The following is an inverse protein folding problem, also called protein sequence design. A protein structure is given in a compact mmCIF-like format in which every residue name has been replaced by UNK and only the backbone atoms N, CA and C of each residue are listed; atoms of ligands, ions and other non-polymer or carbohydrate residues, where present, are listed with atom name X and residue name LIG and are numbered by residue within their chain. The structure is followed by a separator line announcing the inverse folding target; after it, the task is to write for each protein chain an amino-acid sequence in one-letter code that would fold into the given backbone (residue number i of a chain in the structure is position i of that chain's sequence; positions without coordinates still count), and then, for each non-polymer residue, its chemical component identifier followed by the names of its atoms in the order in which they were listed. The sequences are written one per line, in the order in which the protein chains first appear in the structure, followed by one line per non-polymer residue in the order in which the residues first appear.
data_IF_925879791495
#
_entry.id   IF_925879791495
#
_cell.length_a   1.000
_cell.length_b   1.000
_cell.length_c   1.000
_cell.angle_alpha   90.00
_cell.angle_beta   90.00
_cell.angle_gamma   90.00
#
_symmetry.space_group_name_H-M   'P 1'
#
loop_
_entity.id
_entity.type
_entity.pdbx_description
1 polymer ?
#
# COMPACT_ATOMS: atom_id res chain seq x y z
N UNK A 1 13.77 46.01 4.00
CA UNK A 1 13.33 46.35 4.97
C UNK A 1 11.80 46.18 5.33
N UNK A 2 10.91 45.60 4.55
CA UNK A 2 9.68 44.52 4.65
C UNK A 2 9.44 43.69 5.46
N UNK A 3 10.91 42.74 5.02
CA UNK A 3 10.57 41.31 4.77
C UNK A 3 11.27 40.80 6.84
N UNK A 4 11.33 42.06 7.07
CA UNK A 4 11.95 41.94 8.84
C UNK A 4 10.56 42.54 9.65
N UNK A 5 9.76 42.52 9.44
CA UNK A 5 8.43 43.24 10.08
C UNK A 5 7.58 42.18 9.97
N UNK A 6 7.48 41.61 8.61
CA UNK A 6 6.64 40.27 8.31
C UNK A 6 6.56 39.37 9.37
N UNK A 7 8.07 38.57 9.91
CA UNK A 7 8.56 37.96 10.34
C UNK A 7 8.59 38.11 12.17
N UNK A 8 8.56 39.72 12.63
CA UNK A 8 8.50 39.98 13.39
C UNK A 8 6.77 39.66 14.14
N UNK A 9 6.20 40.18 13.58
CA UNK A 9 4.60 40.36 13.44
C UNK A 9 4.28 38.60 13.69
N UNK A 10 4.48 37.63 12.70
CA UNK A 10 4.41 36.06 13.03
C UNK A 10 4.59 35.68 14.60
N UNK A 11 5.71 36.26 14.86
CA UNK A 11 6.39 35.37 16.51
C UNK A 11 5.53 36.00 17.24
N UNK A 12 5.29 36.94 17.08
CA UNK A 12 4.18 37.71 17.96
C UNK A 12 3.12 37.00 18.47
N UNK A 13 2.57 36.79 17.15
CA UNK A 13 0.63 36.13 17.21
C UNK A 13 0.91 34.61 17.88
N UNK A 14 2.54 33.98 17.29
CA UNK A 14 2.59 32.54 17.72
C UNK A 14 2.61 32.28 19.23
N UNK A 15 3.53 33.39 19.98
CA UNK A 15 3.92 33.35 20.98
C UNK A 15 2.43 34.29 22.21
N UNK A 16 1.92 34.48 21.50
CA UNK A 16 0.78 35.07 22.38
C UNK A 16 -0.40 33.82 22.43
N UNK A 17 -0.24 33.27 21.05
CA UNK A 17 -1.63 31.99 21.00
C UNK A 17 -0.93 30.99 21.74
N UNK A 18 0.20 30.78 21.88
CA UNK A 18 1.06 29.62 23.05
C UNK A 18 0.98 30.14 24.29
N UNK A 19 1.24 31.24 24.63
CA UNK A 19 0.71 32.06 26.30
C UNK A 19 -0.78 32.14 26.29
N UNK A 20 -1.56 32.73 25.68
CA UNK A 20 -3.01 32.05 25.93
C UNK A 20 -3.54 30.33 26.12
N UNK A 21 -2.73 29.54 25.51
CA UNK A 21 -3.26 28.32 25.53
C UNK A 21 -2.50 27.52 26.97
N UNK A 22 -1.56 28.40 26.82
CA UNK A 22 -0.53 27.90 28.70
C UNK A 22 -1.17 28.20 29.58
N UNK A 23 -2.24 29.42 29.38
CA UNK A 23 -3.06 30.26 30.25
C UNK A 23 -4.63 29.39 30.31
N UNK A 24 -4.67 28.73 29.66
CA UNK A 24 -6.18 27.83 29.72
C UNK A 24 -7.17 28.88 29.01
N UNK A 25 -7.17 29.88 28.49
CA UNK A 25 -8.19 30.91 27.83
C UNK A 25 -8.76 30.47 26.30
N UNK A 26 -7.71 29.30 25.53
CA UNK A 26 -8.36 28.96 24.67
C UNK A 26 -7.96 27.45 24.77
N UNK A 27 -9.10 26.88 24.25
CA UNK A 27 -8.92 25.74 24.03
C UNK A 27 -8.02 25.03 23.18
N UNK A 28 -7.49 23.99 23.02
CA UNK A 28 -6.64 23.43 21.76
C UNK A 28 -7.07 23.53 20.71
N UNK A 29 -8.60 22.71 20.71
CA UNK A 29 -9.44 22.78 19.42
C UNK A 29 -9.63 24.47 18.83
N UNK A 30 -9.92 25.13 19.52
CA UNK A 30 -9.76 26.81 19.18
C UNK A 30 -8.33 27.30 18.98
N UNK A 31 -7.41 27.06 19.23
CA UNK A 31 -6.14 27.41 18.90
C UNK A 31 -5.30 26.64 17.58
N UNK A 32 -5.86 24.93 17.28
CA UNK A 32 -6.39 24.28 15.84
C UNK A 32 -7.15 25.25 14.85
N UNK A 33 -7.89 25.76 14.75
CA UNK A 33 -9.08 26.28 14.05
C UNK A 33 -7.94 27.55 14.03
N UNK A 34 -7.91 28.52 14.78
CA UNK A 34 -6.97 29.87 14.49
C UNK A 34 -6.01 29.50 13.67
N UNK A 35 -5.09 28.39 14.05
CA UNK A 35 -3.69 28.24 13.07
C UNK A 35 -4.58 27.64 11.92
N UNK A 36 -5.52 27.02 11.12
CA UNK A 36 -6.00 26.53 9.85
C UNK A 36 -6.57 27.96 9.69
N UNK A 37 -7.25 29.02 9.78
CA UNK A 37 -7.81 30.22 9.57
C UNK A 37 -6.64 31.00 8.59
N UNK A 38 -5.44 30.97 9.69
CA UNK A 38 -4.22 31.70 9.15
C UNK A 38 -3.42 31.05 8.26
N UNK A 39 -3.31 29.64 8.04
CA UNK A 39 -2.81 28.94 6.86
C UNK A 39 -3.29 29.24 5.81
N UNK A 40 -5.19 29.33 5.82
CA UNK A 40 -5.29 29.81 4.79
C UNK A 40 -5.62 30.69 4.24
N UNK A 41 -5.11 32.20 5.25
CA UNK A 41 -5.37 33.83 4.50
C UNK A 41 -4.04 33.12 4.40
N UNK A 42 -3.48 32.80 4.72
CA UNK A 42 -1.38 32.74 4.23
C UNK A 42 -1.80 32.18 2.40
N UNK A 43 -2.13 31.57 2.30
CA UNK A 43 -2.56 30.76 0.63
C UNK A 43 -3.21 31.79 -0.01
N UNK A 44 -4.30 32.06 0.60
CA UNK A 44 -4.95 32.67 -0.46
C UNK A 44 -3.99 34.45 -0.82
N UNK A 45 -3.44 34.86 0.28
CA UNK A 45 -2.58 36.03 -0.26
C UNK A 45 -0.71 35.35 -0.98
N UNK A 46 -1.01 34.10 -1.40
CA UNK A 46 -0.11 33.69 -2.49
C UNK A 46 1.49 33.76 -1.41
N UNK A 47 1.67 33.58 -0.32
CA UNK A 47 2.42 33.38 0.54
C UNK A 47 2.69 31.77 0.96
N UNK A 48 4.23 31.69 0.59
CA UNK A 48 4.50 30.13 1.10
C UNK A 48 4.32 29.78 2.95
N UNK A 49 3.55 28.57 2.81
CA UNK A 49 3.62 28.24 4.54
C UNK A 49 4.55 27.72 4.89
N UNK A 50 5.21 27.59 6.36
CA UNK A 50 6.61 27.80 6.50
C UNK A 50 6.06 25.69 6.76
N UNK A 51 7.04 24.70 6.54
CA UNK A 51 6.52 23.51 6.76
C UNK A 51 6.77 22.91 8.07
N UNK A 52 6.68 23.85 8.76
CA UNK A 52 6.88 23.34 10.52
C UNK A 52 5.65 23.72 11.27
N UNK A 53 4.82 24.37 9.96
CA UNK A 53 3.63 24.31 10.61
C UNK A 53 2.89 23.68 10.34
N UNK A 54 2.75 22.80 8.61
CA UNK A 54 2.19 22.04 8.38
C UNK A 54 1.87 20.48 9.24
N UNK A 55 3.37 20.50 9.66
CA UNK A 55 3.88 18.74 10.74
C UNK A 55 3.31 19.22 12.03
N UNK A 56 3.21 20.89 12.61
CA UNK A 56 2.15 20.24 13.60
C UNK A 56 0.84 19.95 13.54
N UNK A 57 0.01 20.38 12.41
CA UNK A 57 -1.47 20.04 12.51
C UNK A 57 -1.61 18.78 12.08
N UNK A 58 -0.60 17.85 11.42
CA UNK A 58 -0.43 16.53 10.96
C UNK A 58 -0.09 15.73 12.80
N UNK A 59 0.70 16.13 13.23
CA UNK A 59 0.91 16.12 14.69
C UNK A 59 -0.35 15.71 15.46
N UNK A 60 -0.66 16.70 15.70
CA UNK A 60 -2.27 16.99 16.17
C UNK A 60 -3.50 16.32 15.73
N UNK A 61 -3.62 16.37 14.51
CA UNK A 61 -4.87 15.44 13.97
C UNK A 61 -4.25 14.06 14.03
N UNK A 62 -3.53 13.65 13.97
CA UNK A 62 -3.16 12.50 14.44
C UNK A 62 -3.28 11.63 15.90
N UNK A 63 -2.72 12.65 16.56
CA UNK A 63 -2.91 12.18 18.24
C UNK A 63 -5.08 12.47 18.27
N UNK A 64 -5.70 12.97 17.72
CA UNK A 64 -7.31 12.93 17.82
C UNK A 64 -7.47 11.57 17.08
N UNK A 65 -7.48 11.38 15.69
CA UNK A 65 -7.63 10.08 15.46
C UNK A 65 -7.11 8.48 16.10
N UNK A 66 -6.05 9.13 16.82
CA UNK A 66 -5.77 7.31 17.94
C UNK A 66 -6.43 6.99 18.56
N UNK A 67 -7.68 8.25 19.39
CA UNK A 67 -8.55 7.81 20.79
C UNK A 67 -9.75 6.76 19.50
N UNK A 68 -9.88 7.10 17.87
CA UNK A 68 -11.35 6.35 17.57
C UNK A 68 -10.75 4.91 17.34
N UNK A 69 -9.62 4.52 17.29
CA UNK A 69 -9.41 3.13 16.82
C UNK A 69 -8.94 2.27 17.68
N UNK A 70 -10.17 1.97 18.46
CA UNK A 70 -10.02 0.09 19.19
C UNK A 70 -11.00 -0.79 18.19
N UNK A 71 -9.86 -1.19 17.51
CA UNK A 71 -10.52 -2.53 16.49
C UNK A 71 -10.28 -3.44 17.94
N UNK A 72 -11.46 -4.03 17.69
CA UNK A 72 -11.62 -4.96 18.63
C UNK A 72 -11.18 -6.55 18.47
N UNK A 73 -9.99 -7.01 18.53
CA UNK A 73 -9.58 -8.25 18.63
C UNK A 73 -10.18 -9.38 18.98
N UNK A 74 -11.12 -9.10 19.84
CA UNK A 74 -11.55 -10.02 20.45
C UNK A 74 -12.48 -11.09 19.48
N UNK A 75 -12.87 -11.41 18.67
CA UNK A 75 -13.57 -12.06 17.86
C UNK A 75 -12.04 -12.88 16.92
N UNK A 76 -12.26 -14.26 16.55
CA UNK A 76 -11.17 -14.65 16.29
C UNK A 76 -11.46 -13.85 14.69
N UNK A 77 -10.68 -13.98 13.82
CA UNK A 77 -10.76 -13.54 12.50
C UNK A 77 -11.13 -14.86 11.58
N UNK A 78 -12.24 -14.85 10.63
CA UNK A 78 -12.79 -16.36 10.23
C UNK A 78 -11.70 -16.04 8.96
N UNK A 79 -10.61 -17.09 9.28
CA UNK A 79 -9.68 -17.08 8.23
C UNK A 79 -9.90 -18.49 7.39
N UNK A 80 -9.39 -18.31 5.62
CA UNK A 80 -9.68 -19.08 4.86
C UNK A 80 -8.74 -20.22 5.47
N UNK A 81 -8.72 -21.40 5.50
CA UNK A 81 -7.62 -22.44 5.82
C UNK A 81 -6.73 -22.16 5.24
N UNK A 82 -5.01 -22.71 5.40
CA UNK A 82 -4.20 -22.75 4.63
C UNK A 82 -4.32 -23.43 3.58
N UNK A 83 -4.87 -24.87 3.53
CA UNK A 83 -4.85 -25.94 2.31
C UNK A 83 -5.96 -25.45 1.47
N UNK A 84 -7.09 -24.57 1.78
CA UNK A 84 -8.16 -24.12 0.71
C UNK A 84 -7.42 -22.59 0.05
N UNK A 85 -5.95 -22.06 0.85
CA UNK A 85 -5.16 -20.87 0.17
C UNK A 85 -4.62 -21.40 -0.91
N UNK A 86 -4.06 -22.96 -0.33
CA UNK A 86 -3.11 -24.10 -1.43
C UNK A 86 -3.86 -24.00 -2.52
N UNK A 87 -4.92 -25.10 -2.34
CA UNK A 87 -5.78 -25.55 -3.53
C UNK A 87 -5.86 -23.82 -4.60
N UNK A 88 -6.59 -22.86 -3.67
CA UNK A 88 -6.38 -21.46 -4.56
C UNK A 88 -5.34 -20.90 -5.35
N UNK A 89 -3.77 -21.21 -5.07
CA UNK A 89 -2.35 -21.15 -5.58
C UNK A 89 -2.96 -21.99 -6.90
N UNK A 90 -2.84 -23.34 -6.72
CA UNK A 90 -2.60 -24.51 -7.40
C UNK A 90 -3.72 -24.08 -8.46
N UNK A 91 -4.62 -23.72 -8.39
CA UNK A 91 -5.70 -23.75 -9.49
C UNK A 91 -5.59 -22.44 -10.22
N UNK A 92 -4.91 -21.17 -9.73
CA UNK A 92 -4.42 -19.99 -10.10
C UNK A 92 -3.79 -20.58 -11.50
N UNK A 93 -2.51 -21.12 -11.28
CA UNK A 93 -1.47 -21.30 -11.50
C UNK A 93 -1.33 -22.70 -12.87
N UNK A 94 -2.58 -22.98 -13.03
CA UNK A 94 -2.98 -24.25 -13.83
C UNK A 94 -4.16 -23.59 -14.70
N UNK A 95 -4.76 -22.13 -14.37
CA UNK A 95 -5.28 -21.32 -15.21
C UNK A 95 -4.52 -21.26 -16.14
N UNK A 96 -3.11 -20.22 -16.47
CA UNK A 96 -2.29 -19.62 -16.90
C UNK A 96 -1.14 -20.85 -17.34
N UNK A 97 -1.02 -21.75 -16.93
CA UNK A 97 0.19 -22.74 -17.20
C UNK A 97 -0.51 -24.10 -16.99
N UNK A 98 -1.35 -24.87 -17.45
CA UNK A 98 -2.34 -26.01 -17.51
C UNK A 98 -1.31 -27.27 -17.34
N UNK A 99 -0.07 -27.07 -17.78
CA UNK A 99 0.58 -28.30 -17.91
C UNK A 99 2.12 -28.08 -17.11
N UNK A 100 2.14 -27.27 -15.67
CA UNK A 100 2.77 -26.94 -14.97
C UNK A 100 3.34 -28.28 -14.16
N UNK A 101 4.50 -28.32 -13.66
CA UNK A 101 4.64 -29.54 -12.98
C UNK A 101 4.84 -28.27 -11.28
N UNK A 102 3.79 -28.70 -10.40
CA UNK A 102 3.43 -28.53 -9.17
C UNK A 102 4.69 -28.91 -7.96
N UNK A 103 4.71 -29.93 -8.59
CA UNK A 103 6.13 -30.55 -6.95
C UNK A 103 6.41 -29.75 -6.52
N UNK A 104 7.49 -28.82 -7.17
CA UNK A 104 8.44 -28.02 -6.86
C UNK A 104 7.65 -27.00 -5.41
N UNK A 105 6.71 -26.68 -6.03
CA UNK A 105 5.42 -25.54 -5.18
C UNK A 105 4.89 -26.44 -4.11
N UNK A 106 4.04 -27.65 -4.12
CA UNK A 106 3.77 -28.47 -3.27
C UNK A 106 5.48 -28.95 -1.88
N UNK A 107 6.37 -29.25 -2.53
CA UNK A 107 7.50 -28.77 -1.60
C UNK A 107 7.70 -28.09 -1.04
N UNK A 108 7.59 -26.76 -1.52
CA UNK A 108 8.03 -25.33 -0.64
C UNK A 108 6.69 -25.62 0.30
N UNK A 109 5.44 -25.31 -0.41
CA UNK A 109 4.71 -25.49 0.81
C UNK A 109 4.73 -25.97 2.27
N UNK A 110 5.29 -27.39 1.98
CA UNK A 110 5.34 -28.43 3.44
C UNK A 110 6.52 -27.79 3.87
N UNK A 111 7.76 -27.31 3.01
CA UNK A 111 9.05 -26.92 4.08
C UNK A 111 8.44 -25.41 4.61
N UNK A 112 7.97 -24.57 3.87
CA UNK A 112 7.44 -23.33 4.92
C UNK A 112 6.32 -23.93 5.76
N UNK A 113 5.55 -24.47 5.62
CA UNK A 113 4.48 -24.82 6.55
C UNK A 113 5.39 -25.31 8.01
N UNK A 114 6.60 -26.27 7.76
CA UNK A 114 7.12 -27.07 8.97
C UNK A 114 7.66 -26.05 9.58
N UNK A 115 8.47 -24.94 9.02
CA UNK A 115 9.23 -24.45 9.51
C UNK A 115 8.57 -23.18 10.07
N UNK A 116 7.77 -22.63 9.35
CA UNK A 116 6.70 -21.53 10.71
C UNK A 116 5.71 -22.38 11.43
N UNK A 117 5.56 -23.76 11.73
CA UNK A 117 5.11 -24.12 12.36
C UNK A 117 4.62 -23.85 13.94
N UNK A 118 3.59 -22.99 14.49
CA UNK A 118 3.26 -22.87 15.94
C UNK A 118 3.40 -21.42 15.86
N UNK A 119 4.20 -20.93 14.81
CA UNK A 119 3.97 -19.25 14.72
C UNK A 119 2.93 -18.80 14.30
N UNK A 120 2.36 -17.21 14.96
CA UNK A 120 1.32 -16.93 14.63
C UNK A 120 1.67 -15.23 13.93
N UNK A 121 0.90 -14.64 12.95
CA UNK A 121 0.86 -13.35 12.77
C UNK A 121 0.11 -12.35 13.73
N UNK A 122 -0.02 -11.23 14.04
CA UNK A 122 -0.41 -10.40 14.84
C UNK A 122 -2.05 -10.25 14.40
N UNK A 123 -2.94 -10.99 13.49
CA UNK A 123 -3.77 -11.76 13.33
C UNK A 123 -4.24 -12.87 13.76
N UNK A 124 -3.72 -13.00 14.46
CA UNK A 124 -3.88 -14.57 15.47
C UNK A 124 -3.70 -15.61 14.24
N UNK A 125 -3.77 -15.50 13.04
CA UNK A 125 -3.78 -16.62 11.76
C UNK A 125 -2.28 -16.91 11.65
N UNK A 126 -2.61 -18.25 11.63
CA UNK A 126 -0.98 -19.26 11.30
C UNK A 126 -0.01 -17.98 9.98
N UNK A 127 1.05 -18.40 10.62
CA UNK A 127 2.32 -17.86 9.57
C UNK A 127 2.15 -18.29 8.22
N UNK A 128 2.12 -19.15 8.08
CA UNK A 128 1.59 -19.78 6.98
C UNK A 128 1.30 -19.26 5.76
N UNK A 129 0.13 -18.59 6.05
CA UNK A 129 -0.99 -17.58 5.14
C UNK A 129 -0.59 -16.75 4.62
N UNK A 130 0.68 -16.10 5.46
CA UNK A 130 1.06 -15.17 4.50
C UNK A 130 1.87 -15.26 3.63
N UNK A 131 2.86 -16.34 3.30
CA UNK A 131 3.63 -16.90 2.03
C UNK A 131 2.89 -17.30 1.21
N UNK A 132 1.92 -17.98 1.37
CA UNK A 132 0.81 -18.86 0.49
C UNK A 132 0.25 -17.53 0.04
N UNK A 133 -0.79 -16.52 0.60
CA UNK A 133 -0.87 -14.82 -0.11
C UNK A 133 0.07 -14.51 -1.04
N UNK A 134 1.25 -14.51 -0.69
CA UNK A 134 2.19 -14.05 -1.46
C UNK A 134 2.58 -14.61 -2.60
N UNK A 135 2.68 -15.61 -2.50
CA UNK A 135 2.46 -16.61 -3.92
C UNK A 135 1.50 -16.92 -4.43
N UNK A 136 0.02 -16.07 -4.03
CA UNK A 136 -1.07 -16.21 -5.01
C UNK A 136 -1.36 -14.64 -5.62
N UNK A 137 -0.75 -14.12 -5.18
CA UNK A 137 -0.62 -12.35 -5.72
C UNK A 137 0.84 -12.53 -6.85
N UNK A 138 1.63 -13.31 -6.48
CA UNK A 138 2.73 -13.96 -7.98
C UNK A 138 2.22 -14.66 -8.72
N UNK A 139 1.12 -15.48 -8.82
CA UNK A 139 0.87 -16.44 -9.21
C UNK A 139 -0.39 -15.53 -10.12
N UNK A 140 -1.15 -14.06 -9.94
CA UNK A 140 -2.11 -13.22 -10.27
C UNK A 140 -1.05 -12.26 -11.24
N UNK A 141 0.15 -12.50 -10.95
CA UNK A 141 1.06 -11.55 -12.33
C UNK A 141 1.85 -13.10 -13.26
N UNK A 142 0.92 -14.35 -13.44
CA UNK A 142 1.91 -15.22 -14.19
C UNK A 142 3.14 -15.36 -14.44
N UNK A 143 3.57 -15.66 -12.80
CA UNK A 143 4.99 -15.33 -12.85
C UNK A 143 5.50 -17.01 -13.09
N UNK A 144 6.60 -17.16 -13.16
CA UNK A 144 7.31 -18.31 -13.07
C UNK A 144 7.34 -19.23 -11.92
N UNK A 145 7.69 -20.58 -12.00
CA UNK A 145 7.57 -21.40 -11.03
C UNK A 145 8.51 -21.16 -9.74
N UNK A 146 9.43 -21.11 -10.11
CA UNK A 146 11.01 -20.66 -9.39
C UNK A 146 10.83 -19.21 -8.61
N UNK A 147 9.93 -18.29 -9.28
CA UNK A 147 9.39 -17.52 -8.64
C UNK A 147 8.33 -17.38 -7.39
N UNK A 148 7.50 -18.41 -7.90
CA UNK A 148 6.24 -18.68 -6.98
C UNK A 148 7.21 -19.46 -5.95
N UNK A 149 8.00 -20.85 -6.20
CA UNK A 149 8.47 -21.12 -4.85
C UNK A 149 9.33 -19.97 -3.85
N UNK A 150 10.09 -19.29 -4.61
CA UNK A 150 10.71 -18.17 -3.42
C UNK A 150 9.52 -17.58 -2.73
N UNK A 151 8.33 -17.18 -3.19
CA UNK A 151 7.83 -16.34 -2.33
C UNK A 151 6.96 -16.99 -1.15
N UNK A 152 7.10 -18.83 -1.59
CA UNK A 152 6.32 -19.20 -0.44
C UNK A 152 7.17 -19.60 0.39
N UNK A 153 9.01 -19.38 -0.21
CA UNK A 153 10.31 -19.68 0.80
C UNK A 153 10.96 -18.31 1.31
N UNK A 154 10.42 -17.02 1.12
CA UNK A 154 10.49 -16.15 1.29
C UNK A 154 11.53 -15.58 2.61
N UNK A 155 10.22 -15.75 3.86
CA UNK A 155 10.26 -15.25 4.70
C UNK A 155 11.22 -16.60 5.71
N UNK A 156 11.52 -17.95 4.97
CA UNK A 156 12.14 -18.92 5.45
C UNK A 156 13.57 -18.27 6.67
N UNK A 157 14.34 -18.31 5.47
CA UNK A 157 15.77 -17.90 5.64
C UNK A 157 15.95 -17.09 6.72
N UNK A 158 14.98 -15.59 6.67
CA UNK A 158 14.72 -14.58 7.74
C UNK A 158 14.39 -15.21 9.06
N UNK A 159 12.86 -15.87 9.34
CA UNK A 159 12.83 -16.12 10.25
C UNK A 159 12.82 -17.83 10.84
N UNK A 160 13.14 -18.65 10.50
CA UNK A 160 13.54 -19.95 10.81
C UNK A 160 15.14 -20.34 11.26
N UNK A 161 15.15 -21.50 11.26
CA UNK A 161 16.94 -22.11 11.19
C UNK A 161 17.34 -22.55 9.94
N UNK A 162 16.23 -22.56 8.87
CA UNK A 162 17.01 -22.66 7.70
C UNK A 162 18.03 -22.03 6.60
N UNK A 163 19.14 -22.37 6.05
CA UNK A 163 20.13 -21.67 5.58
C UNK A 163 19.60 -21.35 4.17
N UNK A 164 20.16 -20.42 3.30
CA UNK A 164 20.31 -20.19 2.29
C UNK A 164 20.90 -21.29 1.51
N UNK A 165 21.82 -22.33 2.23
CA UNK A 165 22.62 -23.50 1.31
C UNK A 165 21.59 -24.68 1.17
N UNK A 166 20.96 -24.77 2.47
CA UNK A 166 19.80 -25.78 2.74
C UNK A 166 18.97 -25.41 1.43
N UNK A 167 18.07 -24.62 0.85
CA UNK A 167 17.62 -23.98 0.04
C UNK A 167 17.84 -24.08 -1.55
N UNK A 168 19.46 -24.13 -1.35
CA UNK A 168 19.84 -24.39 -3.15
C UNK A 168 19.63 -25.76 -3.39
N UNK A 169 20.31 -26.78 -2.41
CA UNK A 169 20.05 -27.87 -1.96
C UNK A 169 18.90 -28.59 -2.33
N UNK A 170 17.86 -27.99 -1.60
CA UNK A 170 16.88 -28.49 -1.39
C UNK A 170 15.71 -28.33 -3.08
N UNK A 171 16.23 -27.33 -3.39
CA UNK A 171 15.30 -26.58 -4.54
C UNK A 171 16.24 -26.38 -5.82
N UNK A 172 16.70 -25.11 -5.67
CA UNK A 172 17.66 -24.82 -6.53
C UNK A 172 18.38 -23.69 -6.17
N UNK A 173 20.12 -23.42 -7.09
CA UNK A 173 20.30 -21.88 -7.06
C UNK A 173 19.80 -20.81 -7.14
N UNK A 174 18.91 -20.77 -8.45
CA UNK A 174 17.88 -19.81 -8.63
C UNK A 174 17.14 -19.77 -7.48
N UNK A 175 16.48 -20.43 -6.58
CA UNK A 175 15.25 -20.29 -5.92
C UNK A 175 16.16 -19.54 -4.68
N UNK A 176 17.30 -20.08 -4.64
CA UNK A 176 18.15 -19.35 -3.04
C UNK A 176 18.27 -17.83 -3.28
N UNK A 177 18.78 -17.37 -4.21
CA UNK A 177 19.27 -16.62 -4.62
C UNK A 177 18.05 -15.78 -4.55
N UNK A 178 16.51 -15.72 -5.23
CA UNK A 178 15.62 -15.20 -4.80
C UNK A 178 15.45 -14.96 -3.49
N UNK A 179 15.57 -15.68 -2.98
CA UNK A 179 15.27 -15.56 -1.92
C UNK A 179 16.25 -15.01 -0.60
N UNK A 180 17.42 -14.93 -0.57
CA UNK A 180 18.36 -14.51 -0.38
C UNK A 180 18.24 -12.97 -0.91
N UNK A 181 18.20 -12.73 -2.21
CA UNK A 181 17.68 -10.93 -2.67
C UNK A 181 17.07 -10.36 -1.87
N UNK A 182 15.16 -11.08 -1.76
CA UNK A 182 14.90 -10.43 -0.91
C UNK A 182 15.19 -10.42 0.64
N UNK A 183 15.57 -11.46 1.07
CA UNK A 183 15.84 -11.25 2.54
C UNK A 183 17.05 -9.69 2.60
N UNK A 184 18.07 -9.81 1.89
CA UNK A 184 18.90 -8.63 1.61
C UNK A 184 18.00 -7.21 1.53
N UNK A 185 17.06 -7.03 0.77
CA UNK A 185 15.90 -5.87 0.80
C UNK A 185 15.25 -6.06 1.78
N UNK A 186 15.16 -6.63 2.73
CA UNK A 186 14.05 -6.11 3.54
C UNK A 186 15.24 -5.43 5.05
N UNK A 187 16.06 -6.52 4.92
CA UNK A 187 17.46 -5.88 6.08
C UNK A 187 17.90 -4.36 5.73
N UNK A 188 17.30 -3.63 4.59
CA UNK A 188 17.26 -2.26 4.46
C UNK A 188 16.21 -1.38 5.35
N UNK A 189 16.95 -0.82 6.51
CA UNK A 189 15.67 -0.09 6.83
C UNK A 189 15.71 1.26 6.41
N UNK A 190 14.57 1.19 5.64
CA UNK A 190 13.89 2.59 5.14
C UNK A 190 13.54 3.38 5.99
N UNK A 191 14.63 4.31 6.76
CA UNK A 191 14.65 5.14 7.63
C UNK A 191 14.32 6.77 6.98
N UNK A 192 13.32 7.42 7.17
CA UNK A 192 12.89 8.93 6.64
C UNK A 192 13.78 9.82 7.04
N UNK A 193 14.65 9.44 7.96
CA UNK A 193 15.11 10.68 8.63
C UNK A 193 16.74 10.78 8.55
N UNK A 194 17.30 10.43 7.56
CA UNK A 194 18.59 10.80 6.63
C UNK A 194 18.13 10.37 5.43
N UNK A 195 18.32 11.53 4.47
CA UNK A 195 18.09 11.39 2.97
C UNK A 195 19.30 10.80 2.13
N UNK A 196 20.61 10.67 2.58
CA UNK A 196 21.56 10.26 2.10
C UNK A 196 21.48 8.49 2.22
N UNK A 197 21.01 8.07 4.05
CA UNK A 197 20.86 6.87 4.03
C UNK A 197 19.72 6.19 3.39
N UNK A 198 18.65 6.93 3.20
CA UNK A 198 17.46 6.30 1.91
C UNK A 198 18.17 6.48 0.40
N UNK A 199 19.01 7.38 0.26
CA UNK A 199 19.71 7.69 -1.08
C UNK A 199 20.50 6.10 -1.43
N UNK A 200 21.10 5.52 -0.77
CA UNK A 200 21.90 4.18 -0.54
C UNK A 200 21.29 3.10 -0.27
N UNK A 201 20.23 3.13 0.37
CA UNK A 201 18.94 1.90 -0.09
C UNK A 201 18.45 2.07 -0.89
N UNK A 202 17.84 2.90 -1.31
CA UNK A 202 17.44 2.82 -2.77
C UNK A 202 18.10 2.66 -4.07
N UNK A 203 19.60 2.73 -4.22
CA UNK A 203 20.74 2.25 -4.48
C UNK A 203 20.51 0.93 -4.41
N UNK A 204 21.21 0.55 -3.49
CA UNK A 204 20.91 -1.26 -3.12
C UNK A 204 20.25 -1.61 -3.62
N UNK A 205 18.70 -1.34 -3.38
CA UNK A 205 17.23 -1.43 -4.49
C UNK A 205 17.43 -2.09 -5.46
N UNK A 206 18.16 -0.82 -6.29
CA UNK A 206 18.01 -1.04 -7.76
C UNK A 206 19.42 -2.22 -8.41
N UNK A 207 20.27 -2.05 -7.50
CA UNK A 207 21.20 -2.99 -7.90
C UNK A 207 20.89 -4.61 -7.72
N UNK A 208 20.38 -4.76 -6.60
CA UNK A 208 19.53 -5.97 -6.67
C UNK A 208 18.41 -6.62 -7.47
N UNK A 209 17.87 -5.32 -8.29
CA UNK A 209 16.87 -5.49 -9.17
C UNK A 209 17.58 -5.57 -10.30
N UNK A 210 18.76 -4.84 -11.02
CA UNK A 210 19.99 -5.00 -11.83
C UNK A 210 20.17 -6.53 -12.22
N UNK A 211 20.11 -7.66 -11.14
CA UNK A 211 20.32 -8.79 -10.97
C UNK A 211 19.16 -9.88 -11.63
N UNK A 212 18.26 -9.74 -10.50
CA UNK A 212 17.32 -10.23 -10.98
C UNK A 212 16.30 -9.30 -10.60
N UNK A 213 15.03 -8.96 -11.64
CA UNK A 213 13.75 -8.30 -11.35
C UNK A 213 13.18 -9.19 -10.43
N UNK A 214 12.84 -10.15 -10.51
CA UNK A 214 11.85 -11.30 -9.70
C UNK A 214 12.09 -10.69 -8.11
N UNK A 215 13.38 -10.45 -7.87
CA UNK A 215 13.25 -10.42 -6.43
C UNK A 215 12.95 -9.02 -6.07
N UNK A 216 12.57 -8.23 -6.48
CA UNK A 216 11.49 -6.61 -6.41
C UNK A 216 9.77 -7.17 -6.49
N UNK A 217 9.88 -8.10 -7.15
CA UNK A 217 8.50 -8.90 -7.65
C UNK A 217 7.72 -9.03 -6.51
N UNK A 218 8.49 -10.12 -5.82
CA UNK A 218 8.03 -10.97 -4.49
C UNK A 218 7.79 -9.82 -3.38
N UNK A 219 9.14 -8.99 -3.09
CA UNK A 219 9.29 -7.85 -2.50
C UNK A 219 7.60 -6.37 -2.79
N UNK A 220 7.29 -6.40 -3.70
CA UNK A 220 5.93 -5.75 -4.00
C UNK A 220 4.89 -6.73 -3.82
N UNK A 221 4.71 -8.18 -4.07
CA UNK A 221 3.68 -8.75 -3.26
C UNK A 221 3.66 -9.33 -2.00
N UNK A 222 4.84 -8.96 -1.07
CA UNK A 222 4.88 -9.18 0.14
C UNK A 222 4.57 -7.77 0.98
N UNK A 223 5.24 -6.75 0.12
CA UNK A 223 4.57 -5.31 0.98
C UNK A 223 3.23 -5.28 1.09
N UNK A 224 2.55 -5.74 -0.39
CA UNK A 224 0.97 -5.87 -0.88
C UNK A 224 0.05 -6.43 0.08
N UNK A 225 0.81 -7.71 0.50
CA UNK A 225 0.05 -8.80 1.61
C UNK A 225 0.06 -8.19 2.78
N UNK A 226 1.43 -7.46 3.23
CA UNK A 226 1.78 -6.82 4.72
C UNK A 226 0.87 -5.71 4.90
N UNK A 227 0.39 -4.71 3.58
CA UNK A 227 -0.84 -3.50 3.72
C UNK A 227 -1.95 -4.55 3.94
N UNK A 228 -2.38 -5.53 3.24
CA UNK A 228 -3.87 -5.72 3.39
C UNK A 228 -4.08 -6.03 4.59
N UNK A 229 -2.67 -6.30 5.82
CA UNK A 229 -3.25 -7.02 6.63
C UNK A 229 -2.65 -5.72 8.19
N UNK A 230 -2.34 -4.99 7.57
CA UNK A 230 -1.73 -3.83 8.00
C UNK A 230 -2.75 -2.91 9.36
N UNK A 231 -3.96 -3.41 9.39
CA UNK A 231 -4.63 -3.37 10.85
C UNK A 231 -4.90 -3.70 12.04
N UNK A 232 -3.91 -4.79 11.84
CA UNK A 232 -3.55 -5.77 13.23
C UNK A 232 -2.05 -5.12 13.80
N UNK A 233 -1.46 -4.33 13.17
CA UNK A 233 -0.25 -3.65 13.41
C UNK A 233 -1.00 -2.01 14.40
N UNK A 234 0.15 -1.88 15.12
CA UNK A 234 0.27 -0.67 16.06
C UNK A 234 0.22 0.81 15.15
N UNK A 235 -1.23 1.90 15.39
CA UNK A 235 -1.11 2.96 14.67
C UNK A 235 0.36 3.90 13.99
N UNK A 236 1.58 3.45 15.06
CA UNK A 236 2.69 3.64 14.74
C UNK A 236 3.40 3.29 13.42
N UNK A 237 3.12 2.05 13.45
CA UNK A 237 3.47 0.86 12.71
C UNK A 237 2.44 1.59 11.02
N UNK A 238 1.28 1.53 10.89
CA UNK A 238 0.83 1.52 9.96
C UNK A 238 0.98 2.97 9.08
N UNK A 239 1.12 3.64 9.82
CA UNK A 239 1.42 5.15 9.79
C UNK A 239 3.09 4.64 8.55
N UNK A 240 3.82 4.42 9.68
CA UNK A 240 5.63 4.03 8.97
C UNK A 240 5.13 3.45 7.95
N UNK A 241 4.45 2.35 7.56
CA UNK A 241 4.33 1.27 6.62
C UNK A 241 3.88 1.90 5.65
N UNK A 242 2.84 2.37 5.64
CA UNK A 242 1.82 3.58 4.76
C UNK A 242 2.67 4.58 3.75
N UNK A 243 3.74 5.52 4.71
CA UNK A 243 4.32 6.07 4.03
C UNK A 243 5.54 5.76 3.55
N UNK A 244 6.16 4.78 4.15
CA UNK A 244 7.30 3.72 2.98
C UNK A 244 6.60 3.33 1.97
N UNK A 245 5.79 2.37 1.71
CA UNK A 245 5.02 2.06 0.82
C UNK A 245 4.46 3.02 -0.54
N UNK A 246 3.96 4.07 -0.02
CA UNK A 246 3.50 5.48 -1.25
C UNK A 246 4.65 6.09 -1.54
N UNK A 247 6.03 6.30 -0.87
CA UNK A 247 6.78 6.78 -1.00
C UNK A 247 8.20 6.07 -1.97
N UNK A 248 7.76 4.63 -2.05
CA UNK A 248 9.15 3.78 -2.40
C UNK A 248 8.40 2.60 -3.25
N UNK A 249 7.67 1.72 -2.58
CA UNK A 249 7.09 1.04 -3.47
C UNK A 249 6.32 0.89 -4.24
N UNK A 250 5.25 2.10 -4.19
CA UNK A 250 3.88 2.18 -5.31
C UNK A 250 4.84 2.66 -6.26
N UNK A 251 5.69 3.95 -6.46
CA UNK A 251 6.61 4.31 -7.76
C UNK A 251 7.55 3.51 -8.21
N UNK A 252 7.79 2.59 -7.70
CA UNK A 252 8.70 1.03 -8.27
C UNK A 252 8.12 0.34 -9.09
N UNK A 253 6.93 0.00 -8.64
CA UNK A 253 5.78 -0.49 -9.35
C UNK A 253 4.94 -0.19 -10.54
N UNK A 254 5.25 1.33 -10.17
CA UNK A 254 4.41 2.38 -11.50
C UNK A 254 5.73 2.11 -12.52
N UNK A 255 6.98 2.08 -12.29
CA UNK A 255 7.83 2.51 -12.95
C UNK A 255 8.10 1.11 -14.01
N UNK A 256 7.97 -0.04 -12.85
CA UNK A 256 7.96 -1.43 -13.82
C UNK A 256 6.47 -1.65 -14.84
N UNK A 257 5.66 -0.76 -14.40
CA UNK A 257 4.56 -1.10 -15.39
C UNK A 257 3.38 -1.97 -14.76
N UNK A 258 3.59 -2.21 -13.20
CA UNK A 258 2.80 -3.39 -12.59
C UNK A 258 1.34 -2.47 -12.15
N UNK A 259 0.46 -2.12 -13.35
CA UNK A 259 -0.39 -1.27 -12.69
C UNK A 259 -1.26 -1.83 -10.90
N UNK A 260 -1.49 -3.15 -11.32
CA UNK A 260 -2.41 -4.20 -10.66
C UNK A 260 -2.08 -3.70 -9.26
N UNK A 261 -0.57 -4.17 -8.66
CA UNK A 261 -0.26 -3.42 -7.41
C UNK A 261 -0.12 -2.40 -6.87
N UNK A 262 0.61 -1.75 -8.09
CA UNK A 262 0.72 -0.26 -7.56
C UNK A 262 -0.75 0.83 -7.18
N UNK A 263 -1.42 0.59 -8.09
CA UNK A 263 -3.22 0.77 -7.31
C UNK A 263 -3.57 0.66 -6.22
N UNK A 264 -3.85 -0.55 -5.79
CA UNK A 264 -4.01 -1.22 -4.78
C UNK A 264 -2.78 -1.05 -3.54
N UNK A 265 -1.65 -1.30 -3.58
CA UNK A 265 -0.04 -0.23 -2.27
C UNK A 265 -0.45 1.09 -2.70
N UNK A 266 -1.27 2.04 -3.49
CA UNK A 266 -1.53 3.43 -3.31
C UNK A 266 -3.00 3.95 -2.44
N UNK A 267 -3.72 2.87 -3.11
CA UNK A 267 -5.03 2.77 -2.07
C UNK A 267 -5.37 2.59 -0.53
N UNK A 268 -4.86 1.45 -0.63
CA UNK A 268 -4.48 0.76 0.62
C UNK A 268 -3.36 1.89 1.37
N UNK A 269 -2.29 2.68 1.18
CA UNK A 269 -1.61 3.82 1.69
C UNK A 269 -2.48 4.77 2.26
N UNK A 270 -3.35 5.36 1.50
CA UNK A 270 -4.05 6.36 1.61
C UNK A 270 -4.95 6.35 2.38
N UNK A 271 -5.30 5.11 3.15
CA UNK A 271 -6.50 4.89 3.61
C UNK A 271 -5.85 4.84 5.02
N UNK A 272 -4.39 4.47 5.05
CA UNK A 272 -3.84 4.76 6.31
C UNK A 272 -3.53 6.29 7.09
N UNK A 273 -2.50 6.78 5.78
CA UNK A 273 -2.27 7.91 5.85
C UNK A 273 -3.68 9.08 5.85
N UNK A 274 -4.71 8.99 5.05
CA UNK A 274 -5.33 10.20 4.78
C UNK A 274 -6.96 9.26 4.75
N UNK A 275 -7.08 9.02 6.35
CA UNK A 275 -8.37 8.34 6.47
C UNK A 275 -9.60 8.95 5.88
N UNK A 276 -9.88 9.99 6.76
CA UNK A 276 -10.71 11.44 7.07
C UNK A 276 -11.35 11.20 4.89
N UNK A 277 -10.10 11.67 4.31
CA UNK A 277 -10.16 12.13 2.70
C UNK A 277 -10.46 10.42 2.17
N UNK A 278 -9.96 9.68 2.70
CA UNK A 278 -10.35 8.46 1.89
C UNK A 278 -11.84 8.00 2.33
N UNK A 279 -12.13 8.01 3.34
CA UNK A 279 -13.73 7.47 3.96
C UNK A 279 -14.84 8.54 3.44
N UNK A 280 -14.56 9.97 2.73
CA UNK A 280 -15.47 10.76 2.51
C UNK A 280 -15.58 10.20 1.00
N UNK A 281 -14.50 10.50 -0.06
CA UNK A 281 -14.19 10.22 -1.23
C UNK A 281 -14.96 9.04 -1.47
N UNK A 282 -14.70 7.15 -0.76
CA UNK A 282 -15.36 6.09 -0.87
C UNK A 282 -16.69 6.39 -0.93
N UNK A 283 -17.39 7.44 0.40
CA UNK A 283 -19.09 7.27 0.38
C UNK A 283 -19.60 7.90 -0.93
N UNK A 284 -18.74 9.17 -1.72
CA UNK A 284 -19.25 9.73 -2.93
C UNK A 284 -19.04 9.57 -4.01
N UNK A 285 -18.32 7.95 -4.30
CA UNK A 285 -18.33 7.05 -4.90
C UNK A 285 -19.47 6.26 -5.06
N UNK A 286 -19.10 5.57 -3.83
CA UNK A 286 -20.64 4.39 -3.20
C UNK A 286 -21.89 5.10 -3.54
N UNK A 287 -22.08 5.93 -3.34
CA UNK A 287 -23.60 6.38 -3.91
C UNK A 287 -23.62 6.91 -5.28
N UNK A 288 -22.46 7.35 -6.30
CA UNK A 288 -22.83 7.65 -7.52
C UNK A 288 -22.44 6.17 -8.36
N UNK A 289 -22.08 5.40 -7.93
CA UNK A 289 -22.33 3.48 -8.25
C UNK A 289 -23.61 3.42 -7.99
N UNK A 290 -24.39 3.29 -7.04
CA UNK A 290 -25.58 2.99 -6.97
C UNK A 290 -26.37 3.89 -7.84
N UNK A 291 -26.19 4.57 -8.03
CA UNK A 291 -27.24 5.31 -9.50
C UNK A 291 -26.38 5.40 -11.19
N UNK A 292 -25.06 4.96 -11.03
CA UNK A 292 -24.52 4.44 -12.25
C UNK A 292 -24.26 3.00 -13.03
N UNK A 293 -24.20 2.11 -11.65
CA UNK A 293 -24.26 0.78 -12.40
C UNK A 293 -25.40 0.06 -13.77
N UNK A 294 -26.52 0.68 -13.77
CA UNK A 294 -26.98 0.54 -15.10
C UNK A 294 -26.77 1.23 -16.11
N UNK A 295 -25.43 2.72 -15.93
CA UNK A 295 -25.46 3.25 -17.10
C UNK A 295 -24.38 2.35 -17.15
N UNK A 296 -23.18 1.71 -16.58
CA UNK A 296 -22.01 1.19 -17.18
C UNK A 296 -22.43 0.19 -17.64
N UNK A 297 -23.52 -1.16 -17.42
CA UNK A 297 -23.65 -2.36 -18.06
C UNK A 297 -24.13 -1.82 -19.28
N UNK A 298 -25.28 -0.52 -19.36
CA UNK A 298 -25.63 -0.61 -21.25
C UNK A 298 -24.85 -0.06 -21.78
N UNK A 299 -23.29 0.87 -21.02
CA UNK A 299 -22.17 0.99 -21.67
C UNK A 299 -21.34 0.10 -22.89
N UNK A 300 -21.21 -1.02 -21.37
CA UNK A 300 -20.33 -2.57 -21.22
C UNK A 300 -21.10 -3.27 -22.73
N UNK A 301 -22.70 -3.78 -22.78
CA UNK A 301 -23.46 -4.08 -23.61
C UNK A 301 -23.09 -3.74 -25.24
N UNK A 302 -23.27 -2.37 -25.46
CA UNK A 302 -23.23 -1.43 -26.52
C UNK A 302 -21.72 -1.89 -27.44
N UNK A 303 -20.83 -1.49 -26.27
CA UNK A 303 -19.39 -1.45 -26.57
C UNK A 303 -19.03 -3.27 -27.17
N UNK A 304 -19.69 -3.92 -26.60
CA UNK A 304 -20.01 -5.42 -26.60
C UNK A 304 -20.21 -5.80 -27.97
N UNK A 305 -21.83 -5.23 -28.41
CA UNK A 305 -22.31 -5.23 -29.81
C UNK A 305 -21.42 -4.47 -30.46
N UNK A 306 -20.69 -3.96 -30.84
CA UNK A 306 -19.62 -3.24 -31.63
C UNK A 306 -18.84 -3.60 -31.76
N UNK A 307 -18.19 -4.72 -30.81
CA UNK A 307 -16.63 -5.42 -31.52
C UNK A 307 -17.13 -6.88 -31.69
N UNK A 308 -18.48 -7.36 -31.25
CA UNK A 308 -18.72 -8.69 -32.06
C UNK A 308 -19.29 -8.37 -33.53
N UNK A 309 -19.82 -6.57 -33.68
CA UNK A 309 -20.51 -6.83 -35.20
C UNK A 309 -19.12 -6.39 -36.19
N UNK A 310 -18.04 -6.14 -35.53
CA UNK A 310 -16.85 -6.15 -36.35
C UNK A 310 -16.02 -7.61 -36.33
N UNK A 311 -16.59 -8.13 -35.89
CA UNK A 311 -15.75 -9.87 -35.80
C UNK A 311 -14.78 -9.96 -34.78
N UNK A 312 -14.69 -9.34 -33.82
CA UNK A 312 -13.55 -8.94 -33.28
C UNK A 312 -14.05 -10.05 -31.83
N UNK A 313 -12.76 -10.45 -31.20
CA UNK A 313 -13.10 -11.29 -29.61
C UNK A 313 -12.11 -10.10 -28.78
N UNK A 314 -12.97 -9.91 -27.60
CA UNK A 314 -12.51 -8.67 -27.00
C UNK A 314 -13.48 -9.43 -25.43
N UNK A 315 -12.65 -9.21 -24.41
CA UNK A 315 -13.05 -9.12 -23.23
C UNK A 315 -13.28 -7.62 -22.60
N UNK A 316 -14.74 -7.36 -22.62
CA UNK A 316 -14.85 -5.42 -22.23
C UNK A 316 -15.39 -5.81 -20.40
N UNK A 317 -14.96 -5.19 -19.81
CA UNK A 317 -15.18 -4.54 -18.20
C UNK A 317 -15.02 -3.19 -18.27
N UNK A 318 -15.93 -3.16 -16.94
CA UNK A 318 -16.48 -1.68 -16.41
C UNK A 318 -15.81 -1.58 -14.72
N UNK A 319 -14.99 -0.43 -14.62
CA UNK A 319 -14.61 -0.27 -13.29
C UNK A 319 -14.62 1.15 -13.70
N UNK A 320 -14.91 1.36 -11.98
CA UNK A 320 -14.45 2.38 -10.73
C UNK A 320 -13.12 2.51 -11.00
N UNK A 321 -12.56 3.74 -11.05
CA UNK A 321 -11.33 4.22 -10.98
C UNK A 321 -10.29 4.20 -9.58
N UNK A 322 -9.34 4.00 -9.44
CA UNK A 322 -8.60 3.65 -8.10
C UNK A 322 -9.11 5.36 -7.18
N UNK A 323 -9.58 5.17 -5.55
CA UNK A 323 -9.17 6.38 -4.75
C UNK A 323 -8.00 7.20 -5.11
N UNK A 324 -7.03 6.97 -4.79
CA UNK A 324 -6.15 7.56 -5.08
C UNK A 324 -5.36 8.05 -6.29
N UNK A 325 -6.15 7.39 -7.60
CA UNK A 325 -5.99 8.29 -8.96
C UNK A 325 -7.04 9.30 -9.06
N UNK A 326 -8.10 9.00 -8.44
CA UNK A 326 -9.38 10.37 -8.19
C UNK A 326 -8.90 11.46 -7.52
N UNK A 327 -8.44 11.05 -6.52
CA UNK A 327 -7.79 12.08 -5.37
C UNK A 327 -7.10 12.97 -5.59
N UNK A 328 -5.95 12.22 -6.63
CA UNK A 328 -4.40 13.03 -7.32
C UNK A 328 -4.91 13.52 -8.22
N UNK A 329 -6.35 13.54 -8.89
CA UNK A 329 -6.76 14.17 -10.02
C UNK A 329 -7.21 15.53 -9.76
N UNK A 330 -8.30 15.38 -8.56
CA UNK A 330 -9.49 16.30 -7.94
C UNK A 330 -8.13 17.08 -7.70
N UNK A 331 -6.98 16.96 -6.66
CA UNK A 331 -5.89 17.90 -6.33
C UNK A 331 -5.48 18.63 -7.36
N UNK A 332 -4.67 17.95 -8.15
CA UNK A 332 -3.67 18.30 -9.43
C UNK A 332 -4.81 19.67 -10.29
N UNK A 333 -5.67 19.24 -10.33
CA UNK A 333 -6.75 20.33 -10.99
C UNK A 333 -7.61 21.29 -10.35
N UNK A 334 -7.24 20.66 -8.75
CA UNK A 334 -8.36 21.49 -8.19
C UNK A 334 -9.83 21.64 -8.68
N UNK A 335 -10.07 20.58 -8.55
CA UNK A 335 -11.76 20.11 -9.10
C UNK A 335 -12.15 19.30 -7.60
N UNK A 336 -13.20 19.51 -7.65
CA UNK A 336 -14.22 18.18 -6.88
C UNK A 336 -14.38 17.06 -7.22
N UNK A 337 -15.52 16.27 -6.97
CA UNK A 337 -15.30 14.87 -7.53
C UNK A 337 -16.52 14.84 -8.22
N UNK A 338 -17.40 15.83 -8.45
CA UNK A 338 -18.46 16.02 -9.27
C UNK A 338 -17.88 16.81 -10.77
N UNK A 339 -16.62 17.56 -10.55
CA UNK A 339 -16.00 17.75 -11.78
C UNK A 339 -15.29 17.11 -12.80
N UNK A 340 -14.85 15.85 -12.22
CA UNK A 340 -14.15 14.79 -12.55
C UNK A 340 -15.18 13.58 -13.32
N UNK A 341 -15.44 13.98 -15.11
CA UNK A 341 -16.23 12.88 -15.63
C UNK A 341 -15.72 11.80 -15.50
N UNK A 342 -14.38 11.56 -15.67
CA UNK A 342 -13.70 10.08 -16.06
C UNK A 342 -13.50 8.87 -14.19
N UNK A 343 -14.43 9.02 -14.11
CA UNK A 343 -14.53 8.22 -12.68
C UNK A 343 -14.25 6.88 -12.73
N UNK A 344 -15.55 6.62 -14.06
CA UNK A 344 -15.01 5.02 -14.38
C UNK A 344 -14.58 4.72 -15.41
N UNK A 345 -13.86 3.85 -16.07
CA UNK A 345 -13.53 3.27 -17.42
C UNK A 345 -13.91 2.25 -17.88
N UNK A 346 -14.34 2.04 -19.15
CA UNK A 346 -14.35 0.50 -20.08
C UNK A 346 -13.38 0.00 -21.17
#
# INVERSE_FOLDING_TARGET
MSETLDNIQDNIVAEETKKAAEAGVITTEQATKEGIAAIEKALAAGKAVPQNQLMKIDEQNNKQTRAKREIDLSTPADFTPPEDLYKELITRILTYHPSADITMIEKAYKVADAAHKGQLRKSGEPYIMHPLNVAIILAELELDKETIVAGILHDVVEDTVMTSEEIASEFSEEVAFLVDGVTKLTQLKMTTDKIEVQAENLRKMFLSMAKDIRVILIKLADRLHNLRTLQYQSPEKQIEKARETMDIYAPIAHRLGISKIKVELDDLSMMYLMPEVYNDLKAQIDEKLTERDAYIKRVVEDVKKHIDNAGLEAEIDGRVKHFFSIYKKMKNQNKTLDQIYDIFAV
#
